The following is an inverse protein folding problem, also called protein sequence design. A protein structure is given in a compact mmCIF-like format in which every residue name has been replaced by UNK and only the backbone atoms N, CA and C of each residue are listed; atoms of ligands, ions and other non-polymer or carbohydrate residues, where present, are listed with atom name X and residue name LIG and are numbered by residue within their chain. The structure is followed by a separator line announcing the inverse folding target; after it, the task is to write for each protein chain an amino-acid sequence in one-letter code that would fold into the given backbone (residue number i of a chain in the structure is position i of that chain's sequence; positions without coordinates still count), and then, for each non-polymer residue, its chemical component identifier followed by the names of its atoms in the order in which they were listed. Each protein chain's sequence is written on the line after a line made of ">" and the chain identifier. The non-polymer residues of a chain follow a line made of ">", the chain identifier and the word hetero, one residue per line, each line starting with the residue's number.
data_IF_076756972347
#
_entry.id   IF_076756972347
#
_cell.length_a   1.000
_cell.length_b   1.000
_cell.length_c   1.000
_cell.angle_alpha   90.00
_cell.angle_beta   90.00
_cell.angle_gamma   90.00
#
_symmetry.space_group_name_H-M   'P 1'
#
loop_
_entity.id
_entity.type
_entity.pdbx_description
1 polymer ?
#
# COMPACT_ATOMS: atom_id res chain seq x y z
N UNK A 1 -23.80 9.92 -1.06
CA UNK A 1 -23.17 9.96 -2.19
C UNK A 1 -21.79 11.01 -2.14
N UNK A 2 -22.77 12.49 -1.39
CA UNK A 2 -21.80 13.43 -1.47
C UNK A 2 -20.18 13.56 -0.67
N UNK A 3 -21.14 12.57 0.46
CA UNK A 3 -19.56 12.63 1.65
C UNK A 3 -18.83 11.60 1.11
N UNK A 4 -18.76 11.04 0.57
CA UNK A 4 -17.66 9.75 -0.22
C UNK A 4 -17.03 11.09 -1.15
N UNK A 5 -17.83 11.54 -2.04
CA UNK A 5 -16.52 12.48 -2.97
C UNK A 5 -15.89 13.07 -2.18
N UNK A 6 -16.50 14.31 -1.52
CA UNK A 6 -15.54 14.81 -0.51
C UNK A 6 -14.67 14.34 -0.13
N UNK A 7 -14.30 13.30 0.68
CA UNK A 7 -13.27 11.91 1.07
C UNK A 7 -12.67 12.09 -0.14
N UNK A 8 -12.75 11.32 -1.08
CA UNK A 8 -11.78 11.34 -2.49
C UNK A 8 -11.48 12.03 -2.89
N UNK A 9 -11.81 13.80 -3.06
CA UNK A 9 -11.27 14.69 -4.02
C UNK A 9 -9.97 15.00 -2.50
N UNK A 10 -10.07 14.91 -1.03
CA UNK A 10 -9.22 15.57 0.07
C UNK A 10 -7.83 14.84 -0.14
N UNK A 11 -8.44 13.31 -0.37
CA UNK A 11 -7.72 12.24 -0.43
C UNK A 11 -6.67 12.36 -2.04
N UNK A 12 -7.36 13.14 -2.99
CA UNK A 12 -6.84 12.86 -4.12
C UNK A 12 -5.59 14.38 -4.55
N UNK A 13 -6.00 15.13 -3.61
CA UNK A 13 -5.68 16.02 -3.32
C UNK A 13 -4.35 16.08 -2.26
N UNK A 14 -4.53 15.89 -1.73
CA UNK A 14 -3.12 15.24 -0.26
C UNK A 14 -2.57 14.61 -1.23
N UNK A 15 -3.09 13.59 -1.75
CA UNK A 15 -1.93 12.02 -3.00
C UNK A 15 -1.29 13.33 -3.56
N UNK A 16 -1.66 14.25 -4.60
CA UNK A 16 -0.94 15.47 -5.46
C UNK A 16 0.33 16.47 -4.38
N UNK A 17 -0.09 16.88 -3.39
CA UNK A 17 0.60 17.43 -3.20
C UNK A 17 1.83 16.25 -2.64
N UNK A 18 1.54 15.34 -1.54
CA UNK A 18 2.55 14.43 -1.56
C UNK A 18 3.85 13.94 -2.67
N UNK A 19 3.00 13.51 -3.82
CA UNK A 19 3.72 13.23 -4.74
C UNK A 19 4.68 14.49 -5.49
N UNK A 20 4.30 15.80 -5.31
CA UNK A 20 4.92 16.76 -5.81
C UNK A 20 6.30 17.10 -4.88
N UNK A 21 5.96 16.93 -3.91
CA UNK A 21 7.01 16.73 -2.47
C UNK A 21 7.75 16.04 -2.65
N UNK A 22 7.35 14.79 -2.99
CA UNK A 22 8.45 13.43 -2.91
C UNK A 22 9.17 13.36 -4.26
N UNK A 23 8.40 14.09 -5.98
CA UNK A 23 9.10 14.02 -6.73
C UNK A 23 10.16 15.48 -7.18
N UNK A 24 9.88 16.47 -6.13
CA UNK A 24 10.71 17.45 -5.86
C UNK A 24 12.09 17.26 -5.22
N UNK A 25 11.59 16.32 -3.86
CA UNK A 25 12.90 15.70 -2.98
C UNK A 25 13.76 15.16 -3.91
N UNK A 26 13.50 14.02 -4.71
CA UNK A 26 14.33 13.11 -5.36
C UNK A 26 14.88 13.97 -6.78
N UNK A 27 14.31 15.03 -6.93
CA UNK A 27 14.81 16.15 -8.42
C UNK A 27 16.31 16.94 -7.57
N UNK A 28 15.39 17.52 -6.40
CA UNK A 28 16.74 18.41 -6.11
C UNK A 28 17.79 17.25 -5.67
N UNK A 29 17.57 16.64 -4.74
CA UNK A 29 18.72 15.28 -3.98
C UNK A 29 19.67 15.01 -5.02
N UNK A 30 19.03 14.47 -5.88
CA UNK A 30 19.84 14.33 -7.51
C UNK A 30 21.01 15.17 -7.97
N UNK A 31 20.57 16.80 -7.91
CA UNK A 31 21.50 17.95 -8.28
C UNK A 31 22.23 18.58 -7.12
N UNK A 32 21.68 18.14 -6.07
CA UNK A 32 22.54 18.99 -5.16
C UNK A 32 23.53 18.49 -4.27
N UNK A 33 24.94 18.92 -4.16
CA UNK A 33 25.77 18.22 -3.22
C UNK A 33 25.30 18.76 -1.89
N UNK A 34 25.85 17.39 -0.43
CA UNK A 34 25.92 17.58 0.50
C UNK A 34 26.41 18.69 1.15
N UNK A 35 25.56 19.30 2.28
CA UNK A 35 26.32 20.45 2.70
C UNK A 35 25.64 21.54 2.46
N UNK A 36 24.54 22.03 2.12
CA UNK A 36 23.58 23.07 1.32
C UNK A 36 22.35 23.00 2.09
N UNK A 37 22.15 24.30 2.78
CA UNK A 37 21.13 24.74 4.06
C UNK A 37 19.74 24.07 3.13
N UNK A 38 19.70 24.51 1.99
CA UNK A 38 18.47 23.63 1.15
C UNK A 38 18.24 22.33 1.53
N UNK A 39 19.41 21.19 2.00
CA UNK A 39 18.83 19.65 1.95
C UNK A 39 18.21 19.62 3.71
N UNK A 40 18.24 20.93 4.71
CA UNK A 40 17.51 20.64 6.12
C UNK A 40 16.35 20.75 5.86
N UNK A 41 15.26 21.24 4.29
CA UNK A 41 14.19 20.94 4.67
C UNK A 41 13.51 19.37 3.75
N UNK A 42 14.91 18.78 3.35
CA UNK A 42 14.76 17.25 2.85
C UNK A 42 15.11 16.48 3.74
N UNK A 43 14.37 15.31 3.90
CA UNK A 43 14.68 14.36 4.74
C UNK A 43 16.14 14.00 3.88
N UNK A 44 16.72 12.75 4.80
CA UNK A 44 18.20 12.27 4.66
C UNK A 44 18.25 11.31 3.38
N UNK A 45 19.21 11.63 1.89
CA UNK A 45 18.87 10.72 0.77
C UNK A 45 18.65 9.29 0.77
N UNK A 46 19.18 8.29 1.54
CA UNK A 46 18.55 7.50 2.00
C UNK A 46 17.51 6.90 2.10
N UNK A 47 16.17 7.66 2.68
CA UNK A 47 14.50 7.69 2.60
C UNK A 47 14.54 8.19 1.02
N UNK A 48 15.16 8.66 0.17
CA UNK A 48 15.11 8.43 -1.46
C UNK A 48 15.00 7.08 -2.22
N UNK A 49 15.57 6.19 -1.71
CA UNK A 49 15.54 4.86 -1.90
C UNK A 49 14.54 4.32 -1.12
N UNK A 50 14.34 4.02 0.27
CA UNK A 50 13.77 3.24 1.27
C UNK A 50 12.65 3.71 0.87
N UNK A 51 11.93 5.10 0.36
CA UNK A 51 10.38 5.37 0.19
C UNK A 51 9.69 4.52 -0.36
N UNK A 52 9.79 4.43 -2.17
CA UNK A 52 9.31 3.37 -3.27
C UNK A 52 9.55 1.70 -2.41
N UNK A 53 10.88 1.36 -2.29
CA UNK A 53 10.86 0.20 -1.36
C UNK A 53 10.18 -0.27 -0.39
N UNK A 54 9.91 0.75 0.44
CA UNK A 54 8.89 0.07 1.51
C UNK A 54 7.09 0.23 0.94
N UNK A 55 6.93 1.38 0.32
CA UNK A 55 5.66 1.46 -0.51
C UNK A 55 5.36 0.36 -1.29
N UNK A 56 6.55 0.22 -2.47
CA UNK A 56 6.22 -1.22 -2.80
C UNK A 56 6.23 -2.63 -2.21
N UNK A 57 7.23 -2.98 -0.97
CA UNK A 57 7.13 -4.20 0.40
C UNK A 57 5.58 -4.26 0.57
N UNK A 58 5.05 -3.27 0.91
CA UNK A 58 3.59 -2.72 1.80
C UNK A 58 2.33 -3.21 0.52
N UNK A 59 2.51 -2.92 -0.68
CA UNK A 59 1.35 -3.29 -1.77
C UNK A 59 1.67 -4.32 -1.93
N UNK A 60 2.88 -5.22 -2.46
CA UNK A 60 2.97 -6.86 -2.75
C UNK A 60 2.52 -7.12 -1.66
N UNK A 61 2.82 -6.75 -0.59
CA UNK A 61 2.20 -7.92 1.06
C UNK A 61 0.88 -7.57 1.30
N UNK A 62 -0.17 -6.51 0.83
CA UNK A 62 -1.43 -6.28 1.01
C UNK A 62 -1.97 -6.96 -0.06
N UNK A 63 -1.20 -6.90 -1.68
CA UNK A 63 -1.89 -7.69 -2.26
C UNK A 63 -1.57 -9.23 -2.14
N UNK A 64 -0.43 -9.79 -2.20
CA UNK A 64 -0.74 -11.41 -1.98
C UNK A 64 -1.54 -11.95 -0.56
N UNK A 65 -1.09 -10.94 0.54
CA UNK A 65 -1.77 -11.61 2.02
C UNK A 65 -4.02 -11.38 1.43
N UNK A 66 -4.10 -10.78 0.92
CA UNK A 66 -5.40 -10.65 0.15
C UNK A 66 -5.93 -11.36 -0.85
N UNK A 67 -4.96 -11.80 -1.90
CA UNK A 67 -5.23 -12.72 -2.77
C UNK A 67 -5.18 -14.19 -1.73
N UNK A 68 -4.31 -14.37 -1.16
CA UNK A 68 -4.06 -15.62 -0.30
C UNK A 68 -5.32 -15.87 0.31
N UNK A 69 -5.94 -15.14 1.31
CA UNK A 69 -6.81 -15.30 2.30
C UNK A 69 -8.10 -15.40 1.43
N UNK A 70 -8.36 -15.17 0.09
CA UNK A 70 -9.71 -15.11 -0.53
C UNK A 70 -9.31 -16.61 -0.92
N UNK A 71 -8.19 -17.01 -1.58
CA UNK A 71 -8.30 -18.74 -2.03
C UNK A 71 -8.47 -19.52 -0.65
N UNK A 72 -7.57 -19.39 0.62
CA UNK A 72 -8.06 -20.29 1.82
C UNK A 72 -9.67 -20.06 2.37
N UNK A 73 -10.24 -19.01 2.33
CA UNK A 73 -11.41 -19.06 2.76
C UNK A 73 -12.28 -19.48 1.59
N UNK A 74 -12.24 -19.59 0.37
CA UNK A 74 -12.72 -20.52 -0.70
C UNK A 74 -12.88 -22.24 -0.90
N UNK A 75 -11.43 -22.35 -0.43
CA UNK A 75 -11.46 -23.52 -0.03
C UNK A 75 -12.01 -24.39 1.10
N UNK A 76 -11.99 -23.61 2.52
CA UNK A 76 -12.32 -23.59 3.65
C UNK A 76 -13.98 -23.96 3.52
N UNK A 77 -14.67 -23.31 2.65
CA UNK A 77 -15.91 -23.38 2.41
C UNK A 77 -16.25 -24.73 1.83
N UNK A 78 -15.18 -25.10 0.84
CA UNK A 78 -16.02 -26.36 0.20
C UNK A 78 -15.62 -27.86 1.02
N UNK A 79 -14.70 -27.41 1.96
CA UNK A 79 -14.41 -28.21 2.60
C UNK A 79 -15.55 -28.64 3.98
N UNK A 80 -16.02 -26.92 4.48
CA UNK A 80 -17.37 -27.06 5.19
C UNK A 80 -18.63 -28.21 4.76
N UNK A 81 -18.48 -27.91 3.56
CA UNK A 81 -19.58 -28.56 2.96
C UNK A 81 -19.75 -30.34 3.12
N UNK A 82 -18.67 -30.36 2.28
CA UNK A 82 -18.02 -31.84 2.65
C UNK A 82 -18.35 -32.66 3.80
N UNK A 83 -17.67 -31.75 4.90
CA UNK A 83 -17.91 -32.39 6.23
C UNK A 83 -19.15 -32.07 6.56
N UNK A 84 -19.97 -31.77 6.33
CA UNK A 84 -21.23 -31.78 6.58
C UNK A 84 -22.46 -32.89 5.98
N UNK A 85 -22.01 -33.04 4.61
CA UNK A 85 -22.63 -33.97 3.69
C UNK A 85 -22.23 -35.28 4.26
N UNK A 86 -20.78 -35.61 4.60
CA UNK A 86 -20.25 -36.62 5.46
C UNK A 86 -21.20 -36.60 6.63
N UNK A 87 -21.22 -35.78 7.52
CA UNK A 87 -21.71 -36.34 8.61
C UNK A 87 -23.35 -36.79 8.41
N UNK A 88 -24.24 -36.18 7.40
CA UNK A 88 -25.60 -36.12 7.03
C UNK A 88 -26.04 -37.69 6.92
N UNK A 89 -25.04 -38.21 5.99
CA UNK A 89 -25.06 -39.42 5.46
C UNK A 89 -24.23 -40.67 6.45
N UNK A 90 -23.61 -40.34 8.06
CA UNK A 90 -23.19 -40.79 8.82
C UNK A 90 -24.22 -41.02 9.68
N UNK A 91 -24.95 -39.87 10.23
CA UNK A 91 -26.13 -39.91 11.17
C UNK A 91 -27.54 -40.96 10.30
#
# INVERSE_FOLDING_TARGET
>A
MVATALAGNLVLVAACALYAYYTAWVLVTSFVEEGQPILRLFPPRHFAIAAPVLAGVVLFGVTLCTLGGFIVSSELGKLRQQWAEAKAKAA
#
